data_IF_280420042494
#
_entry.id   IF_280420042494
#
_cell.length_a   1.000
_cell.length_b   1.000
_cell.length_c   1.000
_cell.angle_alpha   90.00
_cell.angle_beta   90.00
_cell.angle_gamma   90.00
#
_symmetry.space_group_name_H-M   'P 1'
#
loop_
_entity.id
_entity.type
_entity.pdbx_description
1 polymer ?
2 non-polymer ?
3 water ?
#
# COMPACT_ATOMS: atom_id res chain seq x y z
N UNK A 1 2.14 25.30 -11.03
CA UNK A 1 1.20 24.69 -11.96
C UNK A 1 1.53 23.21 -12.18
N UNK A 2 0.56 22.35 -11.86
CA UNK A 2 0.72 20.90 -11.89
C UNK A 2 0.01 20.31 -13.11
N UNK A 3 0.63 19.28 -13.70
CA UNK A 3 0.02 18.61 -14.84
C UNK A 3 -1.23 17.85 -14.43
N UNK A 4 -2.14 17.64 -15.40
CA UNK A 4 -3.34 16.88 -15.12
C UNK A 4 -3.00 15.45 -14.75
N UNK A 5 -1.89 14.92 -15.28
CA UNK A 5 -1.39 13.61 -14.94
C UNK A 5 -1.59 12.57 -16.00
N UNK A 6 -2.50 12.82 -16.95
CA UNK A 6 -2.71 11.90 -18.07
C UNK A 6 -3.44 12.66 -19.17
N UNK A 7 -3.22 12.23 -20.41
CA UNK A 7 -3.88 12.89 -21.55
C UNK A 7 -5.37 12.56 -21.61
N UNK A 8 -5.72 11.27 -21.56
CA UNK A 8 -7.12 10.86 -21.63
C UNK A 8 -7.80 10.98 -20.27
N UNK A 9 -9.13 11.15 -20.33
CA UNK A 9 -9.95 11.33 -19.13
C UNK A 9 -10.31 9.95 -18.55
N UNK A 10 -9.28 9.29 -18.02
CA UNK A 10 -9.42 7.98 -17.39
C UNK A 10 -8.77 8.04 -16.02
N UNK A 11 -9.53 7.68 -14.98
CA UNK A 11 -9.03 7.63 -13.62
C UNK A 11 -9.12 6.21 -13.11
N UNK A 12 -7.98 5.65 -12.72
CA UNK A 12 -7.90 4.29 -12.19
C UNK A 12 -7.61 4.42 -10.70
N UNK A 13 -8.64 4.25 -9.88
CA UNK A 13 -8.52 4.35 -8.43
C UNK A 13 -8.37 2.94 -7.86
N UNK A 14 -7.30 2.73 -7.10
CA UNK A 14 -6.94 1.40 -6.64
C UNK A 14 -6.63 1.41 -5.16
N UNK A 15 -6.66 0.22 -4.57
CA UNK A 15 -6.12 0.00 -3.24
C UNK A 15 -5.12 -1.13 -3.30
N UNK A 16 -4.16 -1.09 -2.38
CA UNK A 16 -3.14 -2.12 -2.37
C UNK A 16 -2.49 -2.20 -0.99
N UNK A 17 -2.17 -3.43 -0.58
CA UNK A 17 -1.43 -3.68 0.66
C UNK A 17 -0.01 -4.15 0.41
N UNK A 18 0.19 -5.05 -0.56
CA UNK A 18 1.51 -5.57 -0.88
C UNK A 18 1.99 -5.16 -2.27
N UNK A 19 1.28 -4.24 -2.93
CA UNK A 19 1.75 -3.66 -4.16
C UNK A 19 1.30 -4.33 -5.43
N UNK A 20 0.58 -5.44 -5.35
CA UNK A 20 0.17 -6.16 -6.55
C UNK A 20 -0.84 -5.35 -7.35
N UNK A 21 -1.91 -4.89 -6.68
CA UNK A 21 -2.90 -4.08 -7.38
C UNK A 21 -2.33 -2.75 -7.84
N UNK A 22 -1.40 -2.19 -7.07
CA UNK A 22 -0.76 -0.92 -7.45
C UNK A 22 -0.05 -1.06 -8.79
N UNK A 23 0.69 -2.15 -8.98
CA UNK A 23 1.39 -2.37 -10.24
C UNK A 23 0.41 -2.63 -11.37
N UNK A 24 -0.65 -3.39 -11.10
CA UNK A 24 -1.65 -3.68 -12.12
C UNK A 24 -2.38 -2.41 -12.53
N UNK A 25 -2.71 -1.57 -11.54
CA UNK A 25 -3.39 -0.31 -11.87
C UNK A 25 -2.53 0.57 -12.75
N UNK A 26 -1.24 0.66 -12.46
CA UNK A 26 -0.33 1.46 -13.30
C UNK A 26 -0.26 0.89 -14.71
N UNK A 27 -0.24 -0.43 -14.84
CA UNK A 27 -0.24 -1.03 -16.17
C UNK A 27 -1.52 -0.70 -16.92
N UNK A 28 -2.66 -0.77 -16.22
CA UNK A 28 -3.93 -0.42 -16.84
C UNK A 28 -3.96 1.06 -17.21
N UNK A 29 -3.47 1.92 -16.31
CA UNK A 29 -3.46 3.36 -16.57
C UNK A 29 -2.65 3.70 -17.82
N UNK A 30 -1.49 3.07 -18.00
CA UNK A 30 -0.66 3.36 -19.17
C UNK A 30 -1.40 3.06 -20.46
N UNK A 31 -2.08 1.91 -20.54
CA UNK A 31 -2.71 1.51 -21.79
C UNK A 31 -3.83 2.45 -22.19
N UNK A 32 -4.57 2.97 -21.21
CA UNK A 32 -5.65 3.91 -21.47
C UNK A 32 -5.22 5.37 -21.36
N UNK A 33 -3.93 5.63 -21.16
CA UNK A 33 -3.42 6.99 -20.96
C UNK A 33 -4.15 7.68 -19.83
N UNK A 34 -4.33 6.96 -18.71
CA UNK A 34 -5.03 7.46 -17.56
C UNK A 34 -4.12 7.63 -16.35
N UNK A 35 -4.72 8.10 -15.26
CA UNK A 35 -4.05 8.30 -14.00
C UNK A 35 -4.30 7.12 -13.08
N UNK A 36 -3.26 6.71 -12.36
CA UNK A 36 -3.39 5.72 -11.30
C UNK A 36 -3.41 6.46 -9.98
N UNK A 37 -4.49 6.31 -9.23
CA UNK A 37 -4.69 7.07 -8.00
C UNK A 37 -4.92 6.08 -6.87
N UNK A 38 -4.14 6.22 -5.80
CA UNK A 38 -4.34 5.39 -4.62
C UNK A 38 -5.56 5.89 -3.87
N UNK A 39 -6.37 4.93 -3.39
CA UNK A 39 -7.60 5.29 -2.69
C UNK A 39 -7.32 6.08 -1.42
N UNK A 40 -6.12 5.91 -0.85
CA UNK A 40 -5.75 6.66 0.34
C UNK A 40 -5.62 8.16 0.04
N UNK A 41 -5.16 8.51 -1.15
CA UNK A 41 -5.01 9.90 -1.55
C UNK A 41 -6.05 10.36 -2.54
N UNK A 42 -7.02 9.52 -2.88
CA UNK A 42 -8.05 9.90 -3.85
C UNK A 42 -9.03 10.89 -3.22
N UNK A 43 -9.71 11.64 -4.09
CA UNK A 43 -10.76 12.56 -3.68
C UNK A 43 -12.04 12.20 -4.43
N UNK A 44 -13.16 12.74 -3.95
CA UNK A 44 -14.42 12.55 -4.67
C UNK A 44 -14.33 13.11 -6.08
N UNK A 45 -13.52 14.16 -6.28
CA UNK A 45 -13.32 14.67 -7.63
C UNK A 45 -12.69 13.62 -8.53
N UNK A 46 -11.77 12.81 -7.99
CA UNK A 46 -11.15 11.76 -8.78
C UNK A 46 -12.18 10.75 -9.28
N UNK A 47 -13.24 10.50 -8.51
CA UNK A 47 -14.30 9.62 -8.96
C UNK A 47 -15.17 10.28 -10.03
N UNK A 48 -15.37 11.59 -9.95
CA UNK A 48 -16.33 12.28 -10.81
C UNK A 48 -15.70 12.92 -12.04
N UNK A 49 -14.45 13.37 -11.96
CA UNK A 49 -13.82 14.13 -13.04
C UNK A 49 -13.12 13.21 -14.04
N UNK A 50 -13.91 12.33 -14.64
CA UNK A 50 -13.37 11.42 -15.66
C UNK A 50 -14.52 10.83 -16.45
N UNK A 51 -14.27 10.59 -17.74
CA UNK A 51 -15.26 9.97 -18.59
C UNK A 51 -15.31 8.46 -18.42
N UNK A 52 -14.20 7.85 -18.03
CA UNK A 52 -14.15 6.42 -17.74
C UNK A 52 -13.44 6.22 -16.41
N UNK A 53 -14.17 5.70 -15.43
CA UNK A 53 -13.64 5.43 -14.10
C UNK A 53 -13.41 3.94 -13.94
N UNK A 54 -12.24 3.56 -13.45
CA UNK A 54 -11.91 2.15 -13.21
C UNK A 54 -11.48 1.99 -11.76
N UNK A 55 -12.18 1.12 -11.03
CA UNK A 55 -11.92 0.88 -9.62
C UNK A 55 -11.29 -0.50 -9.45
N UNK A 56 -10.19 -0.55 -8.72
CA UNK A 56 -9.50 -1.80 -8.48
C UNK A 56 -9.26 -2.02 -7.01
N UNK A 57 -9.35 -3.28 -6.59
CA UNK A 57 -9.16 -3.61 -5.19
C UNK A 57 -8.77 -5.06 -5.04
N UNK A 58 -7.85 -5.40 -4.14
CA UNK A 58 -7.63 -6.80 -3.80
C UNK A 58 -8.63 -7.22 -2.72
N UNK A 59 -8.73 -8.53 -2.53
CA UNK A 59 -9.61 -9.12 -1.53
C UNK A 59 -8.77 -9.57 -0.35
N UNK A 60 -9.10 -9.09 0.84
CA UNK A 60 -8.34 -9.40 2.04
C UNK A 60 -9.29 -9.85 3.14
N UNK A 61 -8.72 -10.52 4.14
CA UNK A 61 -9.54 -11.09 5.20
C UNK A 61 -10.33 -12.27 4.70
N UNK A 62 -11.61 -12.31 5.05
CA UNK A 62 -12.50 -13.39 4.66
C UNK A 62 -13.48 -12.88 3.61
N UNK A 63 -12.96 -12.65 2.40
CA UNK A 63 -13.76 -12.10 1.33
C UNK A 63 -14.18 -10.67 1.55
N UNK A 64 -13.38 -9.89 2.28
CA UNK A 64 -13.73 -8.52 2.61
C UNK A 64 -12.97 -7.53 1.73
N UNK A 65 -13.45 -6.29 1.73
CA UNK A 65 -12.80 -5.22 1.02
C UNK A 65 -11.45 -4.89 1.66
N UNK A 66 -10.51 -4.46 0.83
CA UNK A 66 -9.21 -4.02 1.32
C UNK A 66 -9.38 -2.87 2.30
N UNK A 67 -8.51 -2.84 3.34
CA UNK A 67 -8.74 -1.98 4.50
C UNK A 67 -8.84 -0.50 4.11
N UNK A 68 -7.99 -0.03 3.20
CA UNK A 68 -8.06 1.37 2.81
C UNK A 68 -9.37 1.66 2.10
N UNK A 69 -9.85 0.70 1.30
CA UNK A 69 -11.13 0.88 0.62
C UNK A 69 -12.28 0.99 1.60
N UNK A 70 -12.27 0.18 2.67
CA UNK A 70 -13.35 0.27 3.65
C UNK A 70 -13.33 1.62 4.36
N UNK A 71 -12.15 2.06 4.79
CA UNK A 71 -12.04 3.33 5.49
C UNK A 71 -12.43 4.49 4.58
N UNK A 72 -12.05 4.42 3.30
CA UNK A 72 -12.27 5.51 2.35
C UNK A 72 -13.47 5.27 1.45
N UNK A 73 -14.34 4.33 1.80
CA UNK A 73 -15.49 4.02 0.94
C UNK A 73 -16.45 5.20 0.84
N UNK A 74 -16.41 6.14 1.79
CA UNK A 74 -17.23 7.34 1.69
C UNK A 74 -16.95 8.10 0.40
N UNK A 75 -15.68 8.20 0.01
CA UNK A 75 -15.33 8.91 -1.22
C UNK A 75 -16.09 8.33 -2.41
N UNK A 76 -16.41 7.04 -2.37
CA UNK A 76 -17.21 6.40 -3.39
C UNK A 76 -18.69 6.68 -3.21
N UNK A 77 -19.20 6.48 -1.99
CA UNK A 77 -20.62 6.68 -1.73
C UNK A 77 -21.04 8.15 -1.84
N UNK A 78 -20.10 9.08 -1.76
CA UNK A 78 -20.41 10.49 -1.87
C UNK A 78 -20.11 11.05 -3.25
N UNK A 79 -19.77 10.18 -4.21
CA UNK A 79 -19.50 10.60 -5.58
C UNK A 79 -20.73 10.42 -6.44
N UNK A 80 -20.96 11.38 -7.34
CA UNK A 80 -22.07 11.28 -8.28
C UNK A 80 -21.61 10.44 -9.46
N UNK A 81 -22.04 9.18 -9.50
CA UNK A 81 -21.64 8.25 -10.55
C UNK A 81 -22.79 7.93 -11.49
N UNK A 82 -23.90 8.65 -11.40
CA UNK A 82 -25.09 8.34 -12.17
C UNK A 82 -24.84 8.47 -13.67
N UNK A 83 -25.03 7.38 -14.39
CA UNK A 83 -24.83 7.37 -15.83
C UNK A 83 -23.40 7.41 -16.27
N UNK A 84 -22.45 7.30 -15.34
CA UNK A 84 -21.04 7.34 -15.68
C UNK A 84 -20.55 5.94 -16.00
N UNK A 85 -19.68 5.84 -17.01
CA UNK A 85 -19.12 4.56 -17.42
C UNK A 85 -18.05 4.15 -16.41
N UNK A 86 -18.25 2.98 -15.79
CA UNK A 86 -17.36 2.50 -14.74
C UNK A 86 -16.97 1.05 -15.05
N UNK A 87 -15.70 0.73 -14.85
CA UNK A 87 -15.19 -0.62 -15.01
C UNK A 87 -14.45 -1.02 -13.73
N UNK A 88 -14.36 -2.33 -13.49
CA UNK A 88 -13.76 -2.85 -12.27
C UNK A 88 -12.76 -3.94 -12.60
N UNK A 89 -11.66 -3.96 -11.84
CA UNK A 89 -10.70 -5.05 -11.88
C UNK A 89 -10.36 -5.44 -10.45
N UNK A 90 -10.20 -6.74 -10.22
CA UNK A 90 -9.92 -7.24 -8.89
C UNK A 90 -8.76 -8.20 -8.90
N UNK A 91 -7.89 -8.09 -7.90
CA UNK A 91 -6.82 -9.04 -7.69
C UNK A 91 -7.18 -9.97 -6.55
N UNK A 92 -6.84 -11.24 -6.72
CA UNK A 92 -7.13 -12.24 -5.70
C UNK A 92 -6.35 -13.50 -5.98
N UNK A 93 -6.37 -14.40 -5.00
CA UNK A 93 -5.71 -15.70 -5.08
C UNK A 93 -6.77 -16.78 -5.13
N UNK A 94 -6.97 -17.38 -6.31
CA UNK A 94 -8.04 -18.36 -6.47
C UNK A 94 -7.67 -19.72 -5.88
N UNK A 95 -6.37 -20.02 -5.77
CA UNK A 95 -5.97 -21.31 -5.20
C UNK A 95 -6.17 -21.33 -3.69
N UNK A 96 -5.61 -20.35 -2.99
CA UNK A 96 -5.72 -20.32 -1.53
C UNK A 96 -7.08 -19.80 -1.05
N UNK A 97 -7.84 -19.11 -1.91
CA UNK A 97 -9.14 -18.56 -1.53
C UNK A 97 -10.16 -18.83 -2.62
N UNK A 98 -10.52 -20.11 -2.83
CA UNK A 98 -11.46 -20.43 -3.91
C UNK A 98 -12.92 -20.16 -3.60
N UNK A 99 -13.29 -19.90 -2.35
CA UNK A 99 -14.67 -19.59 -1.99
C UNK A 99 -14.93 -18.11 -1.84
N UNK A 100 -13.88 -17.29 -1.79
CA UNK A 100 -14.01 -15.85 -1.69
C UNK A 100 -13.14 -15.18 -2.74
N UNK A 101 -13.09 -15.78 -3.93
CA UNK A 101 -12.24 -15.29 -5.01
C UNK A 101 -12.74 -13.94 -5.51
N UNK A 102 -11.82 -12.96 -5.53
CA UNK A 102 -12.06 -11.56 -5.92
C UNK A 102 -13.41 -11.07 -5.39
N UNK A 103 -13.70 -11.37 -4.13
CA UNK A 103 -14.98 -10.97 -3.55
C UNK A 103 -15.07 -9.46 -3.42
N UNK A 104 -13.94 -8.79 -3.18
CA UNK A 104 -13.96 -7.33 -3.03
C UNK A 104 -14.40 -6.63 -4.31
N UNK A 105 -14.19 -7.25 -5.47
CA UNK A 105 -14.68 -6.65 -6.71
C UNK A 105 -16.21 -6.67 -6.75
N UNK A 106 -16.83 -7.71 -6.19
CA UNK A 106 -18.28 -7.73 -6.11
C UNK A 106 -18.82 -6.69 -5.15
N UNK A 107 -18.10 -6.45 -4.05
CA UNK A 107 -18.51 -5.41 -3.11
C UNK A 107 -18.45 -4.03 -3.74
N UNK A 108 -17.43 -3.78 -4.58
CA UNK A 108 -17.37 -2.53 -5.31
C UNK A 108 -18.45 -2.44 -6.38
N UNK A 109 -18.80 -3.57 -6.98
CA UNK A 109 -19.85 -3.58 -8.00
C UNK A 109 -21.19 -3.17 -7.41
N UNK A 110 -21.55 -3.76 -6.27
CA UNK A 110 -22.78 -3.36 -5.58
C UNK A 110 -22.79 -1.87 -5.25
N UNK A 111 -21.62 -1.31 -4.93
CA UNK A 111 -21.58 0.09 -4.51
C UNK A 111 -21.75 1.05 -5.67
N UNK A 112 -21.29 0.68 -6.86
CA UNK A 112 -21.38 1.63 -7.97
C UNK A 112 -22.72 1.50 -8.67
N UNK A 113 -23.31 0.31 -8.67
CA UNK A 113 -24.63 0.16 -9.25
C UNK A 113 -25.67 0.93 -8.45
N UNK A 114 -25.61 0.87 -7.11
CA UNK A 114 -26.52 1.66 -6.29
C UNK A 114 -26.44 3.16 -6.60
N UNK A 115 -25.25 3.67 -6.90
CA UNK A 115 -25.06 5.10 -7.17
C UNK A 115 -25.37 5.43 -8.64
N UNK A 116 -25.84 4.45 -9.41
CA UNK A 116 -26.28 4.67 -10.77
C UNK A 116 -25.27 4.62 -11.89
N UNK A 117 -24.08 4.07 -11.65
CA UNK A 117 -23.09 3.96 -12.71
C UNK A 117 -23.46 2.86 -13.71
N UNK A 118 -23.15 3.11 -14.98
CA UNK A 118 -23.25 2.09 -16.02
C UNK A 118 -21.95 1.29 -15.99
N UNK A 119 -22.03 0.03 -15.59
CA UNK A 119 -20.83 -0.79 -15.45
C UNK A 119 -20.60 -1.54 -16.75
N UNK A 120 -19.39 -1.42 -17.29
CA UNK A 120 -19.00 -2.09 -18.51
C UNK A 120 -17.75 -2.92 -18.22
N UNK A 121 -17.41 -3.78 -19.15
CA UNK A 121 -16.23 -4.62 -19.00
C UNK A 121 -16.46 -5.93 -18.31
N UNK A 122 -17.63 -6.54 -18.48
CA UNK A 122 -17.86 -7.86 -17.94
C UNK A 122 -16.97 -8.87 -18.65
N UNK A 123 -16.43 -9.81 -17.88
CA UNK A 123 -15.54 -10.84 -18.41
C UNK A 123 -16.11 -12.23 -18.12
N UNK A 124 -15.55 -13.22 -18.78
CA UNK A 124 -15.98 -14.59 -18.61
C UNK A 124 -15.14 -15.28 -17.53
N UNK A 125 -15.74 -16.26 -16.87
CA UNK A 125 -15.10 -17.02 -15.81
C UNK A 125 -14.50 -18.33 -16.31
N UNK A 126 -14.19 -18.42 -17.60
CA UNK A 126 -13.79 -19.70 -18.20
C UNK A 126 -12.41 -20.14 -17.69
N UNK A 127 -11.40 -19.28 -17.82
CA UNK A 127 -10.06 -19.69 -17.44
C UNK A 127 -9.77 -19.67 -15.96
N UNK A 128 -10.79 -19.54 -15.12
CA UNK A 128 -10.61 -19.44 -13.68
C UNK A 128 -11.11 -20.71 -13.00
N UNK A 129 -10.51 -21.03 -11.86
CA UNK A 129 -10.90 -22.18 -11.06
C UNK A 129 -11.27 -21.67 -9.67
N UNK A 130 -12.56 -21.65 -9.38
CA UNK A 130 -13.05 -21.16 -8.09
C UNK A 130 -14.43 -21.74 -7.84
N UNK A 131 -14.82 -21.75 -6.56
CA UNK A 131 -16.12 -22.26 -6.14
C UNK A 131 -17.15 -21.15 -5.99
N UNK A 132 -16.83 -20.09 -5.26
CA UNK A 132 -17.76 -18.99 -5.04
C UNK A 132 -17.03 -17.67 -5.19
N UNK A 133 -17.77 -16.67 -5.70
CA UNK A 133 -17.21 -15.34 -5.87
C UNK A 133 -18.36 -14.33 -5.89
N UNK A 134 -18.28 -13.33 -5.03
CA UNK A 134 -19.26 -12.26 -5.06
C UNK A 134 -19.14 -11.40 -6.31
N UNK A 135 -18.07 -11.57 -7.09
CA UNK A 135 -17.87 -10.83 -8.33
C UNK A 135 -18.54 -11.49 -9.52
N UNK A 136 -19.24 -12.60 -9.31
CA UNK A 136 -19.87 -13.35 -10.40
C UNK A 136 -21.34 -12.96 -10.50
N UNK A 137 -21.79 -12.65 -11.71
CA UNK A 137 -23.18 -12.36 -12.00
C UNK A 137 -23.54 -12.96 -13.34
N UNK A 138 -24.62 -13.75 -13.38
CA UNK A 138 -25.08 -14.41 -14.60
C UNK A 138 -23.99 -15.29 -15.20
N UNK A 139 -23.20 -15.93 -14.34
CA UNK A 139 -22.13 -16.79 -14.81
C UNK A 139 -20.92 -16.06 -15.36
N UNK A 140 -20.83 -14.75 -15.18
CA UNK A 140 -19.68 -13.99 -15.64
C UNK A 140 -19.25 -13.02 -14.55
N UNK A 141 -18.02 -12.54 -14.66
CA UNK A 141 -17.46 -11.58 -13.72
C UNK A 141 -17.89 -10.17 -14.07
N UNK A 142 -18.07 -9.35 -13.05
CA UNK A 142 -18.47 -7.94 -13.20
C UNK A 142 -17.27 -7.12 -13.68
N UNK A 143 -16.14 -7.76 -13.87
CA UNK A 143 -14.97 -7.07 -14.36
C UNK A 143 -13.80 -8.01 -14.53
N UNK A 144 -12.61 -7.43 -14.63
CA UNK A 144 -11.40 -8.19 -14.89
C UNK A 144 -10.88 -8.82 -13.61
N UNK A 145 -10.93 -10.15 -13.53
CA UNK A 145 -10.37 -10.88 -12.41
C UNK A 145 -8.94 -11.31 -12.73
N UNK A 146 -8.01 -10.95 -11.85
CA UNK A 146 -6.60 -11.26 -12.04
C UNK A 146 -6.05 -11.97 -10.82
N UNK A 147 -5.11 -12.88 -11.06
CA UNK A 147 -4.43 -13.63 -9.99
C UNK A 147 -2.93 -13.49 -10.18
N UNK A 148 -2.35 -12.45 -9.58
CA UNK A 148 -0.90 -12.27 -9.67
C UNK A 148 -0.12 -13.32 -8.90
N UNK A 149 -0.78 -14.01 -7.96
CA UNK A 149 -0.08 -15.00 -7.14
C UNK A 149 0.20 -16.28 -7.93
N UNK A 150 -0.82 -16.82 -8.60
CA UNK A 150 -0.63 -18.06 -9.31
C UNK A 150 -0.89 -18.00 -10.81
N UNK A 151 -1.30 -16.84 -11.31
CA UNK A 151 -1.62 -16.71 -12.73
C UNK A 151 -1.06 -15.42 -13.33
N UNK A 152 0.10 -14.96 -12.86
CA UNK A 152 0.62 -13.67 -13.31
C UNK A 152 0.98 -13.68 -14.80
N UNK A 153 1.32 -14.86 -15.33
CA UNK A 153 1.65 -14.96 -16.75
C UNK A 153 0.46 -14.70 -17.66
N UNK A 154 -0.76 -14.80 -17.13
CA UNK A 154 -1.96 -14.58 -17.93
C UNK A 154 -2.56 -13.19 -17.75
N UNK A 155 -2.12 -12.44 -16.74
CA UNK A 155 -2.69 -11.12 -16.49
C UNK A 155 -2.41 -10.17 -17.65
N UNK A 156 -1.21 -10.25 -18.23
CA UNK A 156 -0.86 -9.36 -19.34
C UNK A 156 -1.81 -9.56 -20.52
N UNK A 157 -2.15 -10.82 -20.83
CA UNK A 157 -3.11 -11.08 -21.90
C UNK A 157 -4.52 -10.66 -21.50
N UNK A 158 -4.90 -10.92 -20.25
CA UNK A 158 -6.24 -10.56 -19.78
C UNK A 158 -6.44 -9.05 -19.77
N UNK A 159 -5.41 -8.29 -19.41
CA UNK A 159 -5.51 -6.84 -19.44
C UNK A 159 -5.66 -6.36 -20.88
N UNK A 160 -4.92 -6.97 -21.80
CA UNK A 160 -5.01 -6.58 -23.20
C UNK A 160 -6.39 -6.83 -23.78
N UNK A 161 -6.98 -7.99 -23.48
CA UNK A 161 -8.31 -8.30 -23.99
C UNK A 161 -9.39 -7.48 -23.32
N UNK A 162 -9.24 -7.21 -22.02
CA UNK A 162 -10.28 -6.47 -21.29
C UNK A 162 -10.37 -5.02 -21.74
N UNK A 163 -9.23 -4.37 -21.93
CA UNK A 163 -9.23 -2.96 -22.30
C UNK A 163 -9.82 -2.73 -23.68
N UNK A 164 -9.58 -3.67 -24.61
CA UNK A 164 -10.10 -3.51 -25.96
C UNK A 164 -11.63 -3.44 -25.98
N UNK A 165 -12.28 -3.99 -24.97
CA UNK A 165 -13.73 -3.89 -24.85
C UNK A 165 -14.18 -2.59 -24.20
N UNK A 166 -13.29 -1.89 -23.50
CA UNK A 166 -13.67 -0.64 -22.83
C UNK A 166 -13.67 0.56 -23.76
N UNK A 167 -13.07 0.45 -24.93
CA UNK A 167 -12.96 1.58 -25.86
C UNK A 167 -13.94 1.41 -27.03
N UNK B 1 10.35 -24.74 -0.38
CA UNK B 1 11.25 -24.05 0.54
C UNK B 1 11.37 -22.57 0.19
N UNK B 2 11.01 -21.71 1.13
CA UNK B 2 11.01 -20.27 0.90
C UNK B 2 12.22 -19.63 1.58
N UNK B 3 12.85 -18.69 0.89
CA UNK B 3 13.96 -17.96 1.48
C UNK B 3 13.47 -17.01 2.57
N UNK B 4 14.34 -16.72 3.53
CA UNK B 4 13.99 -15.78 4.60
C UNK B 4 13.79 -14.37 4.07
N UNK B 5 14.45 -14.01 2.98
CA UNK B 5 14.29 -12.69 2.39
C UNK B 5 15.47 -11.78 2.62
N UNK B 6 16.35 -12.10 3.56
CA UNK B 6 17.53 -11.28 3.78
C UNK B 6 18.60 -12.14 4.44
N UNK B 7 19.85 -11.82 4.11
CA UNK B 7 20.98 -12.53 4.72
C UNK B 7 21.14 -12.14 6.19
N UNK B 8 21.17 -10.85 6.47
CA UNK B 8 21.29 -10.35 7.83
C UNK B 8 19.93 -10.32 8.53
N UNK B 9 19.97 -10.40 9.86
CA UNK B 9 18.75 -10.39 10.67
C UNK B 9 18.31 -8.94 10.98
N UNK B 10 17.82 -8.27 9.94
CA UNK B 10 17.31 -6.91 10.05
C UNK B 10 15.93 -6.85 9.43
N UNK B 11 14.95 -6.37 10.18
CA UNK B 11 13.59 -6.18 9.71
C UNK B 11 13.27 -4.70 9.74
N UNK B 12 12.94 -4.14 8.58
CA UNK B 12 12.62 -2.73 8.46
C UNK B 12 11.12 -2.62 8.19
N UNK B 13 10.36 -2.40 9.25
CA UNK B 13 8.88 -2.26 9.12
C UNK B 13 8.59 -0.76 8.92
N UNK B 14 8.00 -0.41 7.78
CA UNK B 14 7.81 1.03 7.47
C UNK B 14 6.35 1.33 7.16
N UNK B 15 6.03 2.63 7.10
CA UNK B 15 4.67 3.04 6.70
C UNK B 15 4.82 4.11 5.66
N UNK B 16 4.00 4.08 4.60
CA UNK B 16 4.04 5.14 3.57
C UNK B 16 2.65 5.37 2.98
N UNK B 17 2.31 6.62 2.68
CA UNK B 17 1.01 6.93 2.04
C UNK B 17 1.27 7.43 0.62
N UNK B 18 2.42 8.08 0.40
CA UNK B 18 2.72 8.66 -0.93
C UNK B 18 3.95 7.98 -1.57
N UNK B 19 4.70 7.18 -0.80
CA UNK B 19 5.81 6.42 -1.41
C UNK B 19 7.17 6.90 -0.99
N UNK B 20 7.25 8.00 -0.24
CA UNK B 20 8.56 8.58 0.15
C UNK B 20 9.26 7.66 1.17
N UNK B 21 8.57 7.34 2.26
CA UNK B 21 9.16 6.46 3.29
C UNK B 21 9.41 5.09 2.71
N UNK B 22 8.46 4.57 1.93
CA UNK B 22 8.61 3.24 1.29
C UNK B 22 9.96 3.15 0.57
N UNK B 23 10.27 4.15 -0.25
CA UNK B 23 11.52 4.12 -1.05
C UNK B 23 12.73 4.17 -0.12
N UNK B 24 12.64 4.98 0.94
CA UNK B 24 13.81 5.14 1.86
C UNK B 24 14.05 3.81 2.60
N UNK B 25 12.98 3.16 3.05
CA UNK B 25 13.09 1.88 3.78
C UNK B 25 13.71 0.85 2.84
N UNK B 26 13.24 0.79 1.59
CA UNK B 26 13.85 -0.14 0.61
C UNK B 26 15.37 0.07 0.58
N UNK B 27 15.80 1.32 0.39
CA UNK B 27 17.26 1.61 0.31
C UNK B 27 17.96 1.16 1.60
N UNK B 28 17.41 1.53 2.76
CA UNK B 28 18.08 1.18 4.05
C UNK B 28 18.25 -0.34 4.12
N UNK B 29 17.21 -1.09 3.75
CA UNK B 29 17.24 -2.57 3.83
C UNK B 29 18.30 -3.11 2.87
N UNK B 30 18.30 -2.62 1.63
CA UNK B 30 19.30 -3.07 0.64
C UNK B 30 20.71 -2.87 1.22
N UNK B 31 20.94 -1.73 1.88
CA UNK B 31 22.31 -1.45 2.40
C UNK B 31 22.62 -2.38 3.59
N UNK B 32 21.65 -2.64 4.46
CA UNK B 32 21.83 -3.45 5.65
C UNK B 32 21.51 -4.92 5.40
N UNK B 33 21.22 -5.29 4.15
CA UNK B 33 20.85 -6.66 3.79
C UNK B 33 19.67 -7.15 4.63
N UNK B 34 18.66 -6.29 4.75
CA UNK B 34 17.49 -6.58 5.54
C UNK B 34 16.23 -6.65 4.68
N UNK B 35 15.11 -6.93 5.36
CA UNK B 35 13.80 -7.00 4.74
C UNK B 35 13.05 -5.69 4.94
N UNK B 36 12.37 -5.25 3.88
CA UNK B 36 11.46 -4.11 3.96
C UNK B 36 10.04 -4.62 4.00
N UNK B 37 9.31 -4.29 5.07
CA UNK B 37 7.96 -4.79 5.29
C UNK B 37 7.04 -3.61 5.53
N UNK B 38 5.95 -3.55 4.78
CA UNK B 38 4.92 -2.54 5.02
C UNK B 38 4.10 -2.94 6.24
N UNK B 39 3.80 -1.97 7.10
CA UNK B 39 3.12 -2.24 8.36
C UNK B 39 1.73 -2.82 8.12
N UNK B 40 1.11 -2.51 6.97
CA UNK B 40 -0.20 -3.08 6.67
C UNK B 40 -0.12 -4.58 6.48
N UNK B 41 1.00 -5.08 5.95
CA UNK B 41 1.20 -6.51 5.75
C UNK B 41 2.18 -7.09 6.75
N UNK B 42 2.65 -6.30 7.72
CA UNK B 42 3.60 -6.78 8.71
C UNK B 42 2.92 -7.70 9.72
N UNK B 43 3.72 -8.54 10.37
CA UNK B 43 3.24 -9.43 11.41
C UNK B 43 4.00 -9.18 12.70
N UNK B 44 3.43 -9.66 13.82
CA UNK B 44 4.14 -9.61 15.08
C UNK B 44 5.45 -10.38 14.99
N UNK B 45 5.47 -11.45 14.19
CA UNK B 45 6.70 -12.19 13.95
C UNK B 45 7.75 -11.30 13.28
N UNK B 46 7.31 -10.44 12.35
CA UNK B 46 8.24 -9.52 11.70
C UNK B 46 8.88 -8.57 12.70
N UNK B 47 8.16 -8.21 13.76
CA UNK B 47 8.72 -7.34 14.79
C UNK B 47 9.74 -8.06 15.64
N UNK B 48 9.53 -9.35 15.90
CA UNK B 48 10.34 -10.11 16.85
C UNK B 48 11.47 -10.91 16.21
N UNK B 49 11.31 -11.35 14.97
CA UNK B 49 12.28 -12.25 14.34
C UNK B 49 13.40 -11.46 13.67
N UNK B 50 14.12 -10.68 14.49
CA UNK B 50 15.26 -9.93 14.00
C UNK B 50 16.09 -9.46 15.19
N UNK B 51 17.41 -9.41 14.99
CA UNK B 51 18.30 -8.91 16.02
C UNK B 51 18.31 -7.39 16.06
N UNK B 52 18.02 -6.74 14.93
CA UNK B 52 17.89 -5.30 14.86
C UNK B 52 16.58 -4.97 14.16
N UNK B 53 15.69 -4.30 14.88
CA UNK B 53 14.40 -3.89 14.35
C UNK B 53 14.48 -2.40 14.01
N UNK B 54 14.04 -2.04 12.81
CA UNK B 54 14.06 -0.65 12.37
C UNK B 54 12.64 -0.27 11.99
N UNK B 55 12.11 0.74 12.66
CA UNK B 55 10.74 1.21 12.45
C UNK B 55 10.78 2.55 11.75
N UNK B 56 9.99 2.68 10.69
CA UNK B 56 9.92 3.91 9.93
C UNK B 56 8.50 4.38 9.77
N UNK B 57 8.33 5.71 9.80
CA UNK B 57 6.99 6.27 9.68
C UNK B 57 7.09 7.70 9.18
N UNK B 58 6.20 8.11 8.28
CA UNK B 58 6.09 9.54 7.97
C UNK B 58 5.18 10.23 8.97
N UNK B 59 5.26 11.56 8.96
CA UNK B 59 4.46 12.38 9.85
C UNK B 59 3.34 13.01 9.03
N UNK B 60 2.10 12.78 9.44
CA UNK B 60 0.95 13.26 8.69
C UNK B 60 -0.08 13.96 9.59
N UNK B 64 1.76 13.32 14.89
CA UNK B 64 1.03 12.98 13.67
C UNK B 64 1.50 11.65 13.09
N UNK B 65 1.15 10.56 13.76
CA UNK B 65 1.51 9.24 13.27
C UNK B 65 0.75 8.94 11.97
N UNK B 66 1.42 8.23 11.07
CA UNK B 66 0.78 7.81 9.83
C UNK B 66 -0.40 6.87 10.15
N UNK B 67 -1.46 7.00 9.36
CA UNK B 67 -2.74 6.37 9.71
C UNK B 67 -2.64 4.85 9.83
N UNK B 68 -1.90 4.21 8.92
CA UNK B 68 -1.79 2.75 8.97
C UNK B 68 -1.05 2.30 10.23
N UNK B 69 -0.07 3.08 10.69
CA UNK B 69 0.67 2.70 11.90
C UNK B 69 -0.24 2.68 13.12
N UNK B 70 -1.13 3.67 13.25
CA UNK B 70 -2.05 3.68 14.38
C UNK B 70 -3.04 2.53 14.29
N UNK B 71 -3.60 2.30 13.10
CA UNK B 71 -4.57 1.22 12.94
C UNK B 71 -3.93 -0.13 13.28
N UNK B 72 -2.66 -0.29 12.92
CA UNK B 72 -1.94 -1.54 13.10
C UNK B 72 -1.01 -1.52 14.31
N UNK B 73 -1.18 -0.56 15.23
CA UNK B 73 -0.32 -0.45 16.38
C UNK B 73 -0.41 -1.69 17.29
N UNK B 74 -1.43 -2.52 17.09
CA UNK B 74 -1.52 -3.79 17.81
C UNK B 74 -0.25 -4.61 17.66
N UNK B 75 0.23 -4.73 16.42
CA UNK B 75 1.40 -5.54 16.13
C UNK B 75 2.63 -5.06 16.90
N UNK B 76 2.70 -3.77 17.21
CA UNK B 76 3.81 -3.24 18.00
C UNK B 76 3.61 -3.52 19.48
N UNK B 77 2.41 -3.22 20.02
CA UNK B 77 2.16 -3.41 21.44
C UNK B 77 2.10 -4.89 21.82
N UNK B 78 1.84 -5.78 20.88
CA UNK B 78 1.75 -7.21 21.16
C UNK B 78 3.01 -7.95 20.75
N UNK B 79 4.06 -7.24 20.37
CA UNK B 79 5.34 -7.85 20.04
C UNK B 79 6.26 -7.76 21.25
N UNK B 80 7.01 -8.83 21.50
CA UNK B 80 7.95 -8.84 22.61
C UNK B 80 9.23 -8.14 22.16
N UNK B 81 9.42 -6.91 22.61
CA UNK B 81 10.59 -6.13 22.28
C UNK B 81 11.53 -5.95 23.46
N UNK B 82 11.26 -6.65 24.56
CA UNK B 82 12.05 -6.47 25.78
C UNK B 82 13.50 -6.85 25.53
N UNK B 83 14.40 -5.89 25.70
CA UNK B 83 15.81 -6.13 25.47
C UNK B 83 16.21 -6.24 24.01
N UNK B 84 15.31 -5.97 23.08
CA UNK B 84 15.61 -6.06 21.65
C UNK B 84 16.17 -4.73 21.15
N UNK B 85 17.15 -4.83 20.25
CA UNK B 85 17.75 -3.63 19.67
C UNK B 85 16.81 -3.04 18.62
N UNK B 86 16.44 -1.78 18.80
CA UNK B 86 15.50 -1.12 17.91
C UNK B 86 16.07 0.23 17.49
N UNK B 87 15.95 0.55 16.20
CA UNK B 87 16.35 1.83 15.67
C UNK B 87 15.18 2.43 14.91
N UNK B 88 15.20 3.75 14.77
CA UNK B 88 14.09 4.46 14.14
C UNK B 88 14.61 5.38 13.05
N UNK B 89 13.86 5.45 11.95
CA UNK B 89 14.10 6.44 10.91
C UNK B 89 12.77 7.09 10.55
N UNK B 90 12.81 8.38 10.32
CA UNK B 90 11.58 9.14 10.08
C UNK B 90 11.67 10.04 8.87
N UNK B 91 10.58 10.07 8.11
CA UNK B 91 10.42 10.98 6.99
C UNK B 91 9.50 12.12 7.41
N UNK B 92 9.78 13.32 6.91
CA UNK B 92 8.95 14.46 7.26
C UNK B 92 9.08 15.65 6.35
N UNK B 95 10.64 21.84 5.69
CA UNK B 95 10.45 23.17 5.14
C UNK B 95 9.03 23.66 5.35
N UNK B 96 8.04 22.87 4.91
CA UNK B 96 6.64 23.22 5.05
C UNK B 96 6.13 23.02 6.48
N UNK B 97 6.87 22.30 7.31
CA UNK B 97 6.42 22.01 8.67
C UNK B 97 7.55 22.24 9.67
N UNK B 101 8.39 18.35 12.93
CA UNK B 101 9.35 17.71 12.04
C UNK B 101 9.71 16.32 12.56
N UNK B 102 9.55 15.32 11.69
CA UNK B 102 9.72 13.91 12.04
C UNK B 102 9.07 13.63 13.37
N UNK B 103 7.86 14.17 13.56
CA UNK B 103 7.19 14.05 14.85
C UNK B 103 6.74 12.61 15.13
N UNK B 104 6.29 11.90 14.09
CA UNK B 104 5.83 10.53 14.28
C UNK B 104 6.94 9.62 14.78
N UNK B 105 8.18 10.00 14.51
CA UNK B 105 9.34 9.21 15.01
C UNK B 105 9.32 9.24 16.54
N UNK B 106 9.02 10.39 17.15
CA UNK B 106 8.99 10.46 18.60
C UNK B 106 7.86 9.62 19.17
N UNK B 107 6.71 9.60 18.50
CA UNK B 107 5.62 8.74 18.95
C UNK B 107 6.02 7.28 18.85
N UNK B 108 6.74 6.91 17.78
CA UNK B 108 7.27 5.57 17.64
C UNK B 108 8.44 5.32 18.60
N UNK B 109 9.19 6.37 18.94
CA UNK B 109 10.27 6.20 19.93
C UNK B 109 9.67 5.82 21.28
N UNK B 110 8.63 6.54 21.68
CA UNK B 110 8.05 6.29 23.02
C UNK B 110 7.50 4.86 23.09
N UNK B 111 6.84 4.41 22.02
CA UNK B 111 6.22 3.07 22.01
C UNK B 111 7.28 2.01 22.26
N UNK B 112 8.36 2.03 21.48
CA UNK B 112 9.39 0.96 21.59
C UNK B 112 10.02 1.03 23.00
N UNK B 113 10.27 2.24 23.51
CA UNK B 113 10.88 2.40 24.86
C UNK B 113 9.91 1.81 25.90
N UNK B 114 8.61 2.06 25.73
CA UNK B 114 7.59 1.52 26.67
C UNK B 114 7.63 -0.01 26.60
N UNK B 115 7.78 -0.57 25.41
CA UNK B 115 7.86 -2.04 25.26
C UNK B 115 9.11 -2.56 25.99
N UNK B 116 10.23 -1.83 25.90
CA UNK B 116 11.47 -2.24 26.60
C UNK B 116 12.58 -2.48 25.61
N UNK B 117 12.41 -1.97 24.39
CA UNK B 117 13.41 -2.19 23.32
C UNK B 117 14.56 -1.21 23.48
N UNK B 118 15.78 -1.70 23.69
CA UNK B 118 16.96 -0.85 23.73
C UNK B 118 17.07 -0.10 22.42
N UNK B 119 16.94 1.21 22.46
CA UNK B 119 16.91 2.03 21.26
C UNK B 119 18.33 2.46 20.92
N UNK B 120 18.72 2.30 19.66
CA UNK B 120 20.07 2.72 19.21
C UNK B 120 19.95 3.71 18.04
N UNK B 121 21.05 4.02 17.35
CA UNK B 121 21.04 4.93 16.18
C UNK B 121 20.57 6.34 16.47
N UNK B 122 20.89 6.90 17.64
CA UNK B 122 20.54 8.32 17.90
C UNK B 122 21.34 9.19 16.93
N UNK B 123 20.80 10.34 16.54
CA UNK B 123 21.47 11.16 15.50
C UNK B 123 21.62 12.59 15.96
N UNK B 124 22.67 13.29 15.50
CA UNK B 124 22.84 14.73 15.84
C UNK B 124 21.75 15.55 15.14
N UNK B 125 21.27 16.62 15.78
CA UNK B 125 20.26 17.50 15.16
C UNK B 125 20.96 18.58 14.36
N UNK B 126 22.25 18.39 14.08
CA UNK B 126 23.04 19.44 13.38
C UNK B 126 22.48 19.70 11.97
N UNK B 127 22.10 18.65 11.24
CA UNK B 127 21.63 18.80 9.86
C UNK B 127 20.85 20.09 9.68
N UNK B 134 9.03 16.54 18.28
CA UNK B 134 8.67 15.73 19.45
C UNK B 134 9.55 14.48 19.50
N UNK B 135 10.50 14.41 18.58
CA UNK B 135 11.43 13.28 18.54
C UNK B 135 12.80 13.70 19.07
N UNK B 138 18.32 14.73 26.72
CA UNK B 138 17.76 14.95 25.36
C UNK B 138 18.75 15.76 24.52
N UNK B 139 18.25 16.56 23.58
CA UNK B 139 19.13 17.41 22.77
C UNK B 139 19.73 16.65 21.60
N UNK B 140 19.31 15.40 21.39
CA UNK B 140 19.79 14.60 20.24
C UNK B 140 18.58 14.01 19.49
N UNK B 141 18.75 13.69 18.19
CA UNK B 141 17.65 13.02 17.45
C UNK B 141 17.62 11.57 17.88
N UNK B 142 16.42 11.01 18.08
CA UNK B 142 16.30 9.62 18.58
C UNK B 142 16.57 8.62 17.43
N UNK B 143 16.65 9.12 16.20
CA UNK B 143 16.89 8.26 15.04
C UNK B 143 17.26 9.05 13.81
N UNK B 144 17.22 8.43 12.63
CA UNK B 144 17.61 9.11 11.38
C UNK B 144 16.44 9.95 10.86
N UNK B 145 16.52 11.27 11.04
CA UNK B 145 15.47 12.17 10.50
C UNK B 145 15.80 12.50 9.05
N UNK B 146 14.89 12.15 8.14
CA UNK B 146 15.16 12.35 6.69
C UNK B 146 14.06 13.24 6.09
N UNK B 147 14.45 14.27 5.33
CA UNK B 147 13.49 15.16 4.69
C UNK B 147 13.68 14.98 3.19
N UNK B 148 12.92 14.04 2.63
CA UNK B 148 13.00 13.76 1.19
C UNK B 148 12.48 14.90 0.34
N UNK B 149 11.75 15.84 0.95
CA UNK B 149 11.15 16.93 0.19
C UNK B 149 12.20 17.93 -0.27
N UNK B 150 13.05 18.39 0.65
CA UNK B 150 14.05 19.39 0.29
C UNK B 150 15.51 19.06 0.52
N UNK B 151 15.81 17.89 1.07
CA UNK B 151 17.18 17.54 1.45
C UNK B 151 17.54 16.13 1.00
N UNK B 152 17.03 15.71 -0.16
CA UNK B 152 17.20 14.32 -0.59
C UNK B 152 18.66 13.98 -0.90
N UNK B 153 19.46 14.95 -1.35
CA UNK B 153 20.87 14.66 -1.62
C UNK B 153 21.64 14.35 -0.36
N UNK B 154 21.12 14.72 0.80
CA UNK B 154 21.76 14.45 2.07
C UNK B 154 21.20 13.21 2.75
N UNK B 155 20.06 12.68 2.27
CA UNK B 155 19.50 11.48 2.87
C UNK B 155 20.44 10.30 2.68
N UNK B 156 21.04 10.19 1.49
CA UNK B 156 22.01 9.11 1.27
C UNK B 156 23.19 9.25 2.21
N UNK B 157 23.67 10.47 2.43
CA UNK B 157 24.74 10.68 3.37
C UNK B 157 24.28 10.45 4.80
N UNK B 158 23.07 10.93 5.13
CA UNK B 158 22.55 10.73 6.48
C UNK B 158 22.32 9.24 6.75
N UNK B 159 21.90 8.49 5.73
CA UNK B 159 21.75 7.04 5.88
C UNK B 159 23.12 6.40 6.08
N UNK B 160 24.10 6.84 5.29
CA UNK B 160 25.44 6.24 5.38
C UNK B 160 25.94 6.37 6.81
N UNK B 161 25.90 7.57 7.37
CA UNK B 161 26.38 7.80 8.76
C UNK B 161 25.53 7.00 9.75
N UNK B 162 24.21 7.01 9.55
CA UNK B 162 23.32 6.29 10.50
C UNK B 162 23.69 4.81 10.53
N UNK B 163 23.94 4.23 9.36
CA UNK B 163 24.27 2.77 9.29
C UNK B 163 25.57 2.54 10.07
N UNK B 164 26.53 3.47 9.97
CA UNK B 164 27.80 3.35 10.71
C UNK B 164 27.52 3.30 12.21
N UNK B 165 26.57 4.11 12.68
CA UNK B 165 26.26 4.17 14.12
C UNK B 165 25.58 2.86 14.57
N UNK B 166 24.91 2.17 13.65
CA UNK B 166 24.20 0.94 14.00
C UNK B 166 25.09 -0.28 14.00
N UNK B 167 26.25 -0.21 13.37
CA UNK B 167 27.15 -1.36 13.27
C UNK B 167 28.35 -1.22 14.20
X LIG C 1 -7.65 -13.33 -2.49
X LIG C 1 -8.93 -13.62 -2.85
X LIG C 1 -9.27 -13.78 -4.03
X LIG C 1 -9.91 -13.74 -1.87
X LIG C 1 -9.72 -13.60 -0.52
X LIG C 1 -10.66 -13.72 0.26
X LIG C 1 -8.36 -13.30 -0.14
X LIG C 1 -8.08 -13.17 1.13
X LIG C 1 -6.77 -12.91 1.49
X LIG C 1 -6.45 -12.80 2.84
X LIG C 1 -5.16 -12.57 3.25
X LIG C 1 -4.84 -12.47 4.73
X LIG C 1 -4.13 -12.43 2.30
X LIG C 1 -2.71 -12.17 2.70
X LIG C 1 -4.45 -12.54 0.94
X LIG C 1 -5.75 -12.77 0.53
X LIG C 1 -6.09 -12.91 -0.83
X LIG C 1 -7.39 -13.18 -1.20
X LIG C 1 -5.09 -12.73 -1.88
X LIG C 1 -4.78 -11.27 -2.21
X LIG C 1 -5.99 -10.58 -2.56
X LIG C 1 -3.79 -11.21 -3.38
X LIG C 1 -2.51 -11.62 -2.92
X LIG C 1 -3.66 -9.81 -3.99
X LIG C 1 -2.89 -9.90 -5.19
X LIG C 1 -3.05 -8.81 -3.04
X LIG C 1 -3.01 -7.53 -3.69
X LIG C 1 -1.97 -6.41 -3.15
X LIG C 1 -2.46 -6.01 -1.77
X LIG C 1 -2.03 -5.27 -4.15
X LIG C 1 -0.62 -7.10 -3.13
X LIG D 1 6.18 16.43 7.93
X LIG D 1 6.74 16.74 9.13
X LIG D 1 7.97 16.74 9.30
X LIG D 1 5.93 17.06 10.21
X LIG D 1 4.56 17.10 10.21
X LIG D 1 3.94 17.41 11.24
X LIG D 1 3.96 16.77 8.94
X LIG D 1 2.66 16.81 8.83
X LIG D 1 2.09 16.51 7.59
X LIG D 1 0.70 16.60 7.46
X LIG D 1 0.10 16.35 6.24
X LIG D 1 -1.41 16.45 6.13
X LIG D 1 0.88 16.03 5.12
X LIG D 1 0.25 15.78 3.77
X LIG D 1 2.26 15.94 5.24
X LIG D 1 2.87 16.19 6.48
X LIG D 1 4.27 16.16 6.63
X LIG D 1 4.86 16.45 7.84
X LIG D 1 5.15 15.82 5.51
X LIG D 1 5.28 14.32 5.23
X LIG D 1 5.70 13.63 6.40
X LIG D 1 6.31 14.10 4.11
X LIG D 1 5.77 14.57 2.88
X LIG D 1 6.74 12.64 3.96
X LIG D 1 7.83 12.54 3.05
X LIG D 1 5.60 11.74 3.52
X LIG D 1 6.10 10.38 3.44
X LIG D 1 5.30 9.30 2.53
X LIG D 1 5.16 9.94 1.16
X LIG D 1 6.17 8.06 2.51
X LIG D 1 3.97 9.07 3.20
#
# INVERSE_FOLDING_TARGET
AAARGSHMSVNVIFGSDAGATRAVASRIAKRLQGRAVDIKSATTTDFEACSLLILGAPTYGFGDLQTDWETNIDKLTSANLAGKKVALFGTGDQTNYPDSFVDAMGLLYDHVVERGADVVGFTETAGYDYTASKAERDGRFVGLALDEDGQSSKTEKRITEWISRLT
AAARGSHMSVNVIFGSDAGATRAVASRIAKRLQGRAVDIKSATTTDFEACSLLILGAPTYGFGDLQTDWETNIDKLTSANLAGKKVALFGTGDQTNYPDSFVDAMGLLYDHVVERGADVVGFTETAGYDYTASKAERDGRFVGLALDEDGQSSKTEKRITEWISRLT
FMN N1 C2 O2 N3 C4 O4 C4A N5 C5A C6 C7 C7M C8 C8M C9 C9A N10 C10 C1' C2' O2' C3' O3' C4' O4' C5' O5' P O1P O2P O3P
FMN N1 C2 O2 N3 C4 O4 C4A N5 C5A C6 C7 C7M C8 C8M C9 C9A N10 C10 C1' C2' O2' C3' O3' C4' O4' C5' O5' P O1P O2P O3P
#
